data_IF_508900105390
#
_entry.id   IF_508900105390
#
_cell.length_a   1.000
_cell.length_b   1.000
_cell.length_c   1.000
_cell.angle_alpha   90.00
_cell.angle_beta   90.00
_cell.angle_gamma   90.00
#
_symmetry.space_group_name_H-M   'P 1'
#
loop_
_entity.id
_entity.type
_entity.pdbx_description
1 polymer ?
#
# COMPACT_ATOMS: atom_id res chain seq x y z
N UNK A 1 -10.81 -3.49 4.44
CA UNK A 1 -10.93 -4.51 5.15
C UNK A 1 -9.94 -5.46 5.82
N UNK A 2 -9.84 -5.43 7.03
CA UNK A 2 -8.82 -6.59 7.79
C UNK A 2 -9.11 -7.67 7.99
N UNK A 3 -7.82 -8.27 7.95
CA UNK A 3 -7.70 -10.23 7.89
C UNK A 3 -6.75 -10.08 8.55
N UNK A 4 -7.34 -11.11 9.66
CA UNK A 4 -6.26 -11.87 10.83
C UNK A 4 -6.25 -13.24 10.26
N UNK A 5 -4.71 -13.27 9.85
CA UNK A 5 -4.50 -14.30 9.16
C UNK A 5 -3.39 -15.45 10.03
N UNK A 6 -3.91 -16.58 9.96
CA UNK A 6 -2.97 -17.38 11.07
C UNK A 6 -2.34 -18.49 10.23
N UNK A 7 -0.96 -18.81 9.86
CA UNK A 7 -0.65 -19.49 8.81
C UNK A 7 -0.22 -21.16 9.02
N UNK A 8 -1.29 -21.57 10.60
CA UNK A 8 -1.20 -22.21 11.16
C UNK A 8 -2.62 -23.31 10.70
N UNK A 9 -2.33 -24.70 10.95
CA UNK A 9 -3.85 -25.58 10.33
C UNK A 9 -4.16 -26.05 11.91
N UNK A 10 -3.48 -26.43 12.79
CA UNK A 10 -3.63 -26.92 14.01
C UNK A 10 -4.35 -26.17 14.68
N UNK A 11 -5.13 -26.27 16.01
CA UNK A 11 -5.57 -25.61 16.96
C UNK A 11 -4.41 -24.71 17.85
N UNK A 12 -4.25 -23.52 18.06
CA UNK A 12 -3.30 -22.48 18.20
C UNK A 12 -4.12 -21.52 19.34
N UNK A 13 -2.66 -21.07 20.12
CA UNK A 13 -3.50 -19.34 21.01
C UNK A 13 -3.64 -18.75 20.19
N UNK A 14 -3.35 -18.71 19.30
CA UNK A 14 -3.58 -17.15 18.05
C UNK A 14 -4.90 -17.06 17.61
N UNK A 15 -5.60 -18.17 17.83
CA UNK A 15 -6.86 -18.11 17.04
C UNK A 15 -7.58 -17.06 18.37
N UNK A 16 -7.42 -17.81 19.67
CA UNK A 16 -8.05 -16.85 20.95
C UNK A 16 -7.85 -15.63 20.93
N UNK A 17 -6.60 -15.03 20.59
CA UNK A 17 -5.90 -13.79 20.20
C UNK A 17 -7.01 -13.19 19.17
N UNK A 18 -6.55 -13.69 17.88
CA UNK A 18 -7.65 -12.92 17.05
C UNK A 18 -8.99 -12.76 16.95
N UNK A 19 -9.92 -13.92 17.88
CA UNK A 19 -11.07 -13.50 18.17
C UNK A 19 -11.32 -12.26 19.12
N UNK A 20 -10.07 -12.09 20.58
CA UNK A 20 -10.56 -11.29 20.91
C UNK A 20 -9.73 -9.80 20.29
N UNK A 21 -9.16 -9.82 19.74
CA UNK A 21 -8.86 -8.53 18.71
C UNK A 21 -9.94 -8.45 17.62
N UNK A 22 -11.01 -9.04 17.40
CA UNK A 22 -12.43 -8.74 16.78
C UNK A 22 -13.07 -8.12 17.24
N UNK A 23 -13.50 -8.87 18.60
CA UNK A 23 -14.20 -8.27 19.56
C UNK A 23 -14.17 -6.59 20.25
N UNK A 24 -12.61 -6.72 20.51
CA UNK A 24 -12.27 -5.33 21.01
C UNK A 24 -12.30 -4.14 19.96
N UNK A 25 -12.02 -4.52 18.31
CA UNK A 25 -12.20 -3.62 17.25
C UNK A 25 -13.84 -4.33 16.71
N UNK A 26 -14.90 -4.46 17.40
CA UNK A 26 -16.29 -4.72 17.02
C UNK A 26 -16.85 -3.48 15.70
N UNK A 27 -16.17 -2.33 15.91
CA UNK A 27 -16.62 -1.50 14.73
C UNK A 27 -15.53 -1.59 13.48
N UNK A 28 -14.68 -2.49 13.15
CA UNK A 28 -14.16 -2.58 12.48
C UNK A 28 -14.63 -3.77 11.05
N UNK A 29 -14.40 -3.93 10.11
CA UNK A 29 -14.65 -5.11 9.23
C UNK A 29 -13.18 -6.13 9.37
N UNK A 30 -13.40 -6.63 10.54
CA UNK A 30 -12.38 -7.97 10.63
C UNK A 30 -12.97 -9.34 10.24
N UNK A 31 -12.04 -10.25 9.60
CA UNK A 31 -11.98 -11.41 9.12
C UNK A 31 -11.46 -12.20 9.72
N UNK A 32 -11.22 -13.44 10.15
CA UNK A 32 -10.51 -14.40 10.43
C UNK A 32 -9.76 -15.06 10.04
N UNK A 33 -8.70 -15.61 9.07
CA UNK A 33 -8.39 -16.47 8.21
C UNK A 33 -7.49 -17.29 8.87
N UNK A 34 -7.79 -19.06 8.65
CA UNK A 34 -6.91 -19.81 9.52
C UNK A 34 -5.94 -20.86 8.02
N UNK A 35 -4.92 -21.60 8.09
CA UNK A 35 -4.64 -21.84 6.80
C UNK A 35 -4.78 -23.13 6.90
N UNK A 36 -5.55 -23.92 5.96
CA UNK A 36 -6.26 -25.37 5.27
C UNK A 36 -7.47 -25.30 5.61
N UNK A 37 -8.45 -24.01 5.78
CA UNK A 37 -9.50 -23.56 5.95
C UNK A 37 -10.52 -23.30 5.06
N UNK A 38 -11.80 -23.52 4.79
CA UNK A 38 -12.25 -22.82 3.37
C UNK A 38 -12.93 -21.71 3.58
N UNK A 39 -11.83 -20.78 2.81
CA UNK A 39 -12.19 -19.56 2.38
C UNK A 39 -13.32 -18.90 1.58
N UNK A 40 -14.17 -17.78 2.16
CA UNK A 40 -15.35 -17.13 1.31
C UNK A 40 -14.88 -16.17 0.83
N UNK A 41 -14.14 -16.19 -0.57
CA UNK A 41 -13.47 -15.44 -1.52
C UNK A 41 -14.38 -14.27 -1.73
N UNK A 42 -15.95 -14.42 -2.63
CA UNK A 42 -16.76 -13.60 -2.79
C UNK A 42 -17.21 -12.63 -1.76
N UNK A 43 -16.95 -12.93 -0.29
CA UNK A 43 -17.40 -11.52 0.56
C UNK A 43 -16.27 -10.38 0.49
N UNK A 44 -15.08 -10.76 0.11
CA UNK A 44 -13.84 -9.84 0.12
C UNK A 44 -13.48 -9.59 -1.16
N UNK A 45 -14.33 -9.71 -2.35
CA UNK A 45 -14.28 -9.34 -3.87
C UNK A 45 -14.01 -7.88 -4.01
N UNK A 46 -14.93 -7.25 -3.77
CA UNK A 46 -15.02 -5.97 -3.50
C UNK A 46 -14.74 -4.69 -3.16
N UNK A 47 -13.80 -4.89 -2.14
CA UNK A 47 -13.16 -4.17 -0.65
C UNK A 47 -11.49 -4.41 -0.84
N UNK A 48 -10.87 -3.57 -0.52
CA UNK A 48 -8.99 -3.52 -1.12
C UNK A 48 -9.00 -4.07 0.69
N UNK A 49 -8.06 -4.77 0.53
CA UNK A 49 -7.68 -5.69 1.73
C UNK A 49 -6.40 -5.45 2.54
N UNK A 50 -6.48 -5.33 4.02
CA UNK A 50 -4.75 -5.04 4.91
C UNK A 50 -5.48 -6.46 5.53
N UNK A 51 -4.10 -7.33 5.44
CA UNK A 51 -3.77 -8.17 5.88
C UNK A 51 -2.56 -8.33 7.12
N UNK A 52 -3.19 -8.85 8.24
CA UNK A 52 -2.10 -9.17 9.48
C UNK A 52 -1.99 -10.70 9.47
N UNK A 53 -0.26 -10.84 9.26
CA UNK A 53 -0.17 -12.12 9.37
C UNK A 53 0.38 -12.42 10.92
N UNK A 54 -0.22 -13.42 11.62
CA UNK A 54 -0.14 -13.55 12.97
C UNK A 54 0.45 -14.95 13.00
N UNK A 55 1.60 -14.55 14.51
CA UNK A 55 2.88 -15.64 14.65
C UNK A 55 3.59 -15.15 16.00
N UNK A 56 3.61 -16.19 17.09
CA UNK A 56 4.87 -15.80 17.99
C UNK A 56 5.61 -16.26 16.90
N UNK A 57 6.92 -14.83 17.72
CA UNK A 57 8.43 -15.01 17.33
C UNK A 57 8.78 -15.82 18.29
N UNK A 58 9.95 -16.44 18.19
CA UNK A 58 11.09 -17.41 18.58
C UNK A 58 12.43 -16.29 18.83
N UNK A 59 12.29 -16.43 20.31
CA UNK A 59 13.77 -15.97 21.17
C UNK A 59 14.79 -16.55 20.81
N UNK A 60 15.03 -17.52 19.89
CA UNK A 60 16.15 -18.60 19.82
C UNK A 60 17.20 -18.11 18.17
N UNK A 61 18.49 -18.02 18.46
CA UNK A 61 19.46 -17.55 17.42
C UNK A 61 19.67 -18.71 16.56
N UNK A 62 19.38 -20.02 16.52
CA UNK A 62 19.65 -21.48 15.86
C UNK A 62 18.23 -20.91 15.02
N UNK A 63 17.15 -20.07 15.22
CA UNK A 63 15.71 -20.25 14.90
C UNK A 63 15.17 -18.80 13.85
N UNK A 64 16.44 -17.79 13.26
CA UNK A 64 16.09 -16.53 13.16
C UNK A 64 15.04 -16.44 12.16
N UNK A 65 14.50 -17.35 11.44
CA UNK A 65 13.31 -17.46 10.42
C UNK A 65 12.41 -18.06 10.42
N UNK A 66 12.25 -18.81 11.63
CA UNK A 66 11.10 -19.24 12.69
C UNK A 66 9.85 -18.64 12.78
N UNK A 67 8.88 -19.06 13.11
CA UNK A 67 7.70 -18.60 13.78
C UNK A 67 7.21 -19.26 14.27
N UNK A 68 6.22 -19.29 15.58
CA UNK A 68 6.03 -20.65 16.19
C UNK A 68 3.98 -20.44 16.50
N UNK A 69 3.32 -21.78 16.46
CA UNK A 69 2.28 -21.12 16.72
C UNK A 69 1.77 -20.85 18.26
N UNK A 70 2.27 -21.09 18.93
CA UNK A 70 1.81 -21.03 20.84
C UNK A 70 3.13 -20.22 21.02
N UNK A 71 2.62 -19.83 22.28
CA UNK A 71 3.44 -19.21 23.46
C UNK A 71 3.06 -19.84 24.37
N UNK A 72 3.47 -20.54 25.63
CA UNK A 72 5.02 -20.57 25.41
C UNK A 72 5.38 -21.69 24.20
N UNK A 73 6.78 -22.12 23.91
CA UNK A 73 7.11 -23.04 22.71
C UNK A 73 6.96 -24.54 23.75
N UNK A 74 6.39 -25.31 23.32
CA UNK A 74 6.35 -26.71 23.86
C UNK A 74 6.67 -27.51 22.56
N UNK A 75 6.57 -29.16 23.02
CA UNK A 75 7.53 -30.13 22.00
C UNK A 75 5.73 -29.78 20.83
N UNK A 76 4.29 -29.59 21.38
CA UNK A 76 3.48 -29.57 20.41
C UNK A 76 3.65 -28.49 19.06
N UNK A 77 4.18 -27.15 19.87
CA UNK A 77 4.62 -26.21 19.29
C UNK A 77 5.16 -26.76 17.33
N UNK A 78 4.36 -25.88 16.37
CA UNK A 78 4.72 -25.92 15.61
C UNK A 78 5.36 -24.54 14.94
N UNK A 79 6.83 -24.98 14.60
CA UNK A 79 7.73 -24.60 14.03
C UNK A 79 7.74 -24.11 12.52
N UNK A 80 7.24 -23.08 11.73
CA UNK A 80 7.87 -22.42 10.50
C UNK A 80 8.32 -21.35 9.75
N UNK A 81 9.18 -21.86 9.23
CA UNK A 81 9.99 -21.22 8.46
C UNK A 81 9.38 -19.87 7.87
N UNK A 82 10.27 -19.08 7.95
CA UNK A 82 8.94 -17.96 6.83
C UNK A 82 8.99 -18.13 5.36
N UNK A 83 9.68 -18.62 4.73
CA UNK A 83 9.26 -19.15 3.11
C UNK A 83 7.98 -19.76 3.19
N UNK A 84 8.18 -21.30 4.32
CA UNK A 84 6.83 -22.09 4.34
C UNK A 84 5.15 -21.15 4.85
N UNK A 85 5.56 -19.74 5.61
CA UNK A 85 4.59 -19.17 5.33
C UNK A 85 4.31 -18.40 4.66
N UNK A 86 4.81 -17.59 3.86
CA UNK A 86 5.08 -17.16 2.41
C UNK A 86 4.22 -17.95 1.11
N UNK A 87 4.64 -19.41 1.40
CA UNK A 87 4.24 -20.93 0.87
C UNK A 87 2.52 -20.19 0.65
N UNK A 88 2.27 -20.70 1.91
CA UNK A 88 0.84 -20.91 2.60
C UNK A 88 0.18 -19.56 2.34
N UNK A 89 0.51 -18.72 2.54
CA UNK A 89 -0.12 -17.31 2.21
C UNK A 89 -0.09 -17.08 0.82
N UNK A 90 0.71 -17.55 0.04
CA UNK A 90 0.52 -17.30 -1.43
C UNK A 90 -0.48 -18.02 -1.93
N UNK A 91 -1.18 -19.39 -1.56
CA UNK A 91 -1.80 -20.67 -1.50
C UNK A 91 -3.19 -19.71 -1.37
N UNK A 92 -3.05 -19.33 -0.01
CA UNK A 92 -4.72 -19.03 0.43
C UNK A 92 -5.01 -17.54 -0.22
N UNK A 93 -4.32 -16.43 -0.13
CA UNK A 93 -4.45 -14.76 -1.17
C UNK A 93 -4.11 -15.12 -2.85
N UNK A 94 -4.16 -16.52 -2.94
CA UNK A 94 -3.75 -16.00 -4.45
C UNK A 94 -4.62 -15.95 -5.04
N UNK A 95 -6.37 -15.89 -5.18
CA UNK A 95 -7.30 -15.19 -5.77
C UNK A 95 -7.75 -13.91 -5.51
N UNK A 96 -7.43 -13.34 -4.30
CA UNK A 96 -7.18 -11.91 -4.15
C UNK A 96 -5.84 -11.26 -3.99
N UNK A 97 -4.84 -11.65 -4.75
CA UNK A 97 -4.09 -11.27 -4.33
C UNK A 97 -3.74 -9.67 -4.76
N UNK A 98 -4.68 -9.26 -6.06
CA UNK A 98 -4.51 -8.17 -6.82
C UNK A 98 -5.77 -6.59 -5.83
N UNK A 99 -5.32 -7.34 -4.73
CA UNK A 99 -6.64 -6.82 -3.74
C UNK A 99 -5.77 -6.07 -2.11
N UNK A 100 -4.76 -7.03 -2.45
CA UNK A 100 -3.92 -7.16 -0.65
C UNK A 100 -3.20 -5.70 -1.27
N UNK A 101 -3.65 -4.53 -0.19
CA UNK A 101 -2.60 -3.27 -0.36
C UNK A 101 -1.18 -3.09 0.46
N UNK A 102 -1.71 -4.09 1.67
CA UNK A 102 -0.92 -4.12 2.83
C UNK A 102 -0.97 -5.59 3.81
N UNK A 103 0.42 -5.82 3.98
CA UNK A 103 0.79 -7.14 4.87
C UNK A 103 1.47 -6.75 5.63
N UNK A 104 0.95 -7.12 7.26
CA UNK A 104 1.16 -6.51 8.14
C UNK A 104 1.73 -7.93 9.00
N UNK A 105 3.26 -7.72 9.00
CA UNK A 105 4.06 -9.54 9.97
C UNK A 105 4.00 -8.64 11.28
N UNK A 106 2.79 -9.64 11.89
CA UNK A 106 2.56 -8.91 13.11
C UNK A 106 2.59 -10.57 14.22
N UNK A 107 4.34 -10.36 14.82
CA UNK A 107 4.63 -11.15 15.65
C UNK A 107 5.52 -10.78 16.50
N UNK A 108 5.80 -10.95 17.49
CA UNK A 108 6.46 -10.66 19.12
C UNK A 108 8.40 -10.61 18.00
N UNK A 109 9.52 -9.77 18.12
CA UNK A 109 10.39 -9.51 17.78
C UNK A 109 11.53 -8.40 18.53
N UNK A 110 12.40 -9.40 19.62
CA UNK A 110 13.22 -8.70 20.32
C UNK A 110 14.39 -8.71 20.34
N UNK A 111 15.11 -9.38 18.81
CA UNK A 111 16.68 -9.68 18.45
C UNK A 111 17.01 -8.61 17.27
N UNK A 112 15.94 -8.03 16.63
CA UNK A 112 16.63 -7.25 15.48
C UNK A 112 16.19 -7.60 13.96
N UNK A 113 16.01 -8.71 14.50
CA UNK A 113 15.88 -9.25 12.76
C UNK A 113 14.96 -9.18 11.87
N UNK A 114 13.85 -8.70 12.81
CA UNK A 114 11.96 -8.91 12.13
C UNK A 114 12.23 -7.80 10.48
N UNK A 115 13.07 -7.19 10.43
CA UNK A 115 13.64 -6.49 8.62
C UNK A 115 14.17 -7.75 8.22
N UNK A 116 14.75 -8.74 8.30
CA UNK A 116 15.41 -9.88 7.72
C UNK A 116 14.14 -10.77 7.37
N UNK A 117 13.25 -10.88 8.18
CA UNK A 117 12.23 -11.79 7.82
C UNK A 117 11.73 -11.09 6.97
N UNK A 118 11.00 -9.55 7.58
CA UNK A 118 10.33 -9.19 6.28
C UNK A 118 10.76 -8.98 4.98
N UNK A 119 11.80 -8.72 4.88
CA UNK A 119 12.70 -9.15 3.15
C UNK A 119 12.72 -10.32 3.06
N UNK A 120 13.06 -11.76 3.60
CA UNK A 120 12.83 -12.82 3.14
C UNK A 120 11.72 -13.29 2.68
N UNK A 121 10.35 -13.25 3.77
CA UNK A 121 8.99 -13.08 3.25
C UNK A 121 8.38 -12.66 2.00
N UNK A 122 9.26 -11.07 1.77
CA UNK A 122 8.52 -10.21 0.82
C UNK A 122 9.34 -11.41 -0.68
N UNK A 123 10.30 -11.86 -0.53
CA UNK A 123 11.25 -12.43 -1.37
C UNK A 123 10.77 -13.75 -1.78
N UNK A 124 9.81 -14.34 -1.17
CA UNK A 124 8.88 -15.73 -1.47
C UNK A 124 7.72 -15.03 -1.93
N UNK A 125 7.14 -13.88 -1.71
CA UNK A 125 5.99 -13.50 -2.63
C UNK A 125 5.91 -13.35 -4.22
N UNK A 126 4.85 -14.23 -4.93
CA UNK A 126 5.05 -14.18 -6.01
C UNK A 126 3.62 -12.96 -6.79
N UNK A 127 3.16 -12.72 -6.39
CA UNK A 127 1.83 -12.28 -7.42
C UNK A 127 1.48 -10.89 -6.39
N UNK A 128 2.12 -10.81 -5.42
CA UNK A 128 1.87 -9.74 -4.05
C UNK A 128 2.50 -8.11 -4.32
N UNK A 129 2.03 -7.32 -4.79
CA UNK A 129 2.13 -5.79 -4.73
C UNK A 129 2.31 -4.88 -3.52
N UNK A 130 1.87 -5.53 -2.66
CA UNK A 130 1.46 -5.15 -1.14
C UNK A 130 2.57 -4.59 -0.57
N UNK A 131 2.60 -3.23 0.05
CA UNK A 131 3.61 -2.72 1.32
C UNK A 131 3.54 -3.91 2.27
N UNK A 132 4.84 -3.77 2.84
CA UNK A 132 5.16 -5.14 3.78
C UNK A 132 5.61 -4.28 5.22
N UNK A 133 4.71 -4.26 5.84
CA UNK A 133 4.79 -3.46 7.41
C UNK A 133 5.50 -4.72 8.38
N UNK A 134 6.82 -4.28 9.07
CA UNK A 134 6.73 -5.39 10.30
C UNK A 134 7.24 -4.45 11.59
N UNK A 135 7.18 -4.84 12.37
CA UNK A 135 7.22 -4.65 13.32
C UNK A 135 8.45 -4.24 15.16
N UNK A 136 9.19 -3.91 15.01
CA UNK A 136 9.95 -4.17 16.54
C UNK A 136 9.65 -4.41 18.08
N UNK A 137 9.69 -5.28 18.81
CA UNK A 137 9.53 -5.43 20.21
C UNK A 137 8.29 -6.39 20.65
N UNK A 138 8.12 -6.87 21.47
CA UNK A 138 7.28 -7.43 22.05
C UNK A 138 5.80 -6.79 21.71
N UNK A 139 4.78 -7.35 20.92
CA UNK A 139 3.50 -6.72 20.23
C UNK A 139 2.43 -7.27 21.01
N UNK A 140 1.25 -6.20 21.38
CA UNK A 140 0.12 -7.03 21.94
C UNK A 140 -0.92 -6.87 20.97
N UNK A 141 -2.12 -7.88 21.61
CA UNK A 141 -3.38 -7.50 21.06
C UNK A 141 -4.18 -6.02 21.19
N UNK A 142 -4.60 -5.83 20.26
CA UNK A 142 -5.52 -4.28 21.02
C UNK A 142 -5.92 -4.28 22.06
N UNK A 143 -5.64 -3.17 23.11
CA UNK A 143 -5.87 -2.90 24.20
C UNK A 143 -7.59 -2.44 24.37
N UNK A 144 -8.71 -2.06 25.49
CA UNK A 144 -9.82 -2.14 25.55
C UNK A 144 -9.60 -0.48 24.70
N UNK A 145 -8.41 0.31 25.12
CA UNK A 145 -8.74 1.91 24.50
C UNK A 145 -8.43 1.91 23.00
N UNK A 146 -8.47 0.41 22.26
CA UNK A 146 -8.78 -0.14 20.73
C UNK A 146 -7.56 0.05 20.03
N UNK A 147 -6.23 0.79 20.51
CA UNK A 147 -4.96 1.09 20.32
C UNK A 147 -4.33 -0.17 20.56
N UNK A 148 -3.34 -0.66 19.73
CA UNK A 148 -2.09 -1.76 19.87
C UNK A 148 -1.24 -1.43 20.45
N UNK A 149 -0.24 -2.07 21.18
CA UNK A 149 0.84 -1.58 22.15
C UNK A 149 2.13 -2.86 21.23
N UNK A 150 3.58 -2.02 21.49
CA UNK A 150 4.32 -2.61 21.44
C UNK A 150 5.40 -2.16 22.88
N UNK A 151 6.06 -3.42 23.38
CA UNK A 151 7.06 -3.17 24.63
C UNK A 151 8.43 -3.34 23.42
N UNK A 152 9.33 -2.18 23.35
CA UNK A 152 10.63 -2.50 22.86
C UNK A 152 11.59 -1.57 23.61
N UNK A 153 12.64 -2.02 24.08
CA UNK A 153 13.64 -1.30 24.84
C UNK A 153 13.27 -0.89 26.37
N UNK A 154 12.09 -2.11 26.59
CA UNK A 154 11.61 -1.67 28.22
C UNK A 154 10.59 -0.71 28.33
N UNK A 155 9.96 -0.37 27.08
CA UNK A 155 9.28 1.30 26.52
C UNK A 155 7.94 0.81 26.09
N UNK A 156 7.03 1.26 26.55
CA UNK A 156 5.88 1.47 26.13
C UNK A 156 5.75 2.17 24.69
N UNK A 157 5.26 1.58 23.92
CA UNK A 157 4.84 2.00 22.64
C UNK A 157 3.76 1.95 21.74
N UNK A 158 3.14 2.64 21.19
CA UNK A 158 1.82 2.45 20.52
C UNK A 158 2.43 1.41 19.17
N UNK A 159 1.97 0.54 18.87
CA UNK A 159 2.78 -0.41 17.38
C UNK A 159 2.98 0.27 16.19
N UNK A 160 2.29 1.46 15.93
CA UNK A 160 2.50 2.25 14.50
C UNK A 160 4.16 3.14 14.83
N UNK A 161 4.47 3.61 16.28
CA UNK A 161 5.62 4.27 16.45
C UNK A 161 7.24 3.09 16.28
N UNK A 162 6.64 1.72 16.31
CA UNK A 162 7.68 0.79 16.59
C UNK A 162 7.29 0.16 14.92
N UNK A 163 6.65 0.63 13.74
CA UNK A 163 6.36 -0.05 12.66
C UNK A 163 6.89 0.71 11.68
N UNK A 164 7.80 -0.04 10.88
CA UNK A 164 8.64 0.06 9.83
C UNK A 164 8.31 -0.54 8.10
N UNK A 165 8.32 0.27 7.31
CA UNK A 165 7.38 -0.63 6.13
C UNK A 165 8.90 -0.92 5.12
N UNK A 166 8.92 -1.90 4.23
CA UNK A 166 9.86 -2.70 3.29
C UNK A 166 9.30 -1.62 2.39
N UNK A 167 9.93 -0.51 1.87
CA UNK A 167 9.77 -0.18 0.69
C UNK A 167 10.01 -0.64 -0.30
N UNK A 168 9.56 -1.27 -1.26
CA UNK A 168 10.16 -1.90 -2.78
C UNK A 168 11.10 -0.88 -3.84
N UNK A 169 12.12 -1.82 -3.09
CA UNK A 169 13.88 -0.93 -4.19
C UNK A 169 13.00 -0.55 -4.86
N UNK A 170 12.65 0.79 -5.51
CA UNK A 170 12.59 0.92 -7.17
C UNK A 170 13.52 1.21 -7.27
N UNK A 171 14.39 0.46 -8.12
CA UNK A 171 15.66 0.36 -8.46
C UNK A 171 16.08 1.14 -9.85
N UNK A 172 16.81 2.60 -9.68
CA UNK A 172 17.35 2.69 -10.04
C UNK A 172 18.67 1.98 -11.11
N UNK A 173 18.55 0.97 -10.90
CA UNK A 173 20.00 0.80 -11.32
C UNK A 173 19.76 -1.40 -11.61
N UNK A 174 18.98 -1.48 -11.93
CA UNK A 174 18.39 -2.67 -12.68
C UNK A 174 17.43 -3.01 -13.56
N UNK A 175 18.45 -4.02 -14.85
CA UNK A 175 17.66 -4.36 -16.38
C UNK A 175 16.32 -5.46 -15.95
N UNK A 176 15.64 -4.91 -15.18
CA UNK A 176 14.36 -5.34 -14.71
C UNK A 176 13.75 -5.34 -16.08
N UNK A 177 13.24 -6.37 -16.96
CA UNK A 177 12.44 -6.91 -17.68
C UNK A 177 11.08 -6.37 -17.22
N UNK A 178 10.45 -5.34 -17.26
CA UNK A 178 9.24 -5.07 -16.80
C UNK A 178 8.67 -5.68 -17.52
N UNK A 179 7.38 -6.20 -16.46
CA UNK A 179 6.59 -7.14 -17.28
C UNK A 179 5.49 -6.47 -18.33
N UNK A 180 4.99 -7.09 -19.37
CA UNK A 180 4.30 -6.25 -20.31
C UNK A 180 3.28 -5.22 -19.79
N UNK A 181 2.30 -5.77 -18.54
CA UNK A 181 1.71 -5.11 -18.06
C UNK A 181 1.75 -3.97 -17.01
N UNK A 182 2.83 -3.96 -16.49
CA UNK A 182 3.45 -3.21 -15.54
C UNK A 182 3.85 -1.70 -16.95
N UNK A 183 4.31 -2.18 -18.19
CA UNK A 183 4.97 -1.45 -19.34
C UNK A 183 3.32 -0.76 -19.66
N UNK A 184 2.82 -1.53 -20.25
CA UNK A 184 1.16 -0.81 -20.45
C UNK A 184 0.31 0.23 -19.49
N UNK A 185 0.83 -0.32 -18.01
CA UNK A 185 0.13 0.87 -17.52
C UNK A 185 1.12 2.39 -17.20
N UNK A 186 2.06 1.75 -17.01
CA UNK A 186 2.94 3.03 -17.16
C UNK A 186 3.03 4.00 -18.57
N UNK A 187 2.61 3.39 -20.00
CA UNK A 187 2.03 4.12 -20.76
C UNK A 187 1.11 5.17 -20.73
N UNK A 188 0.06 4.20 -20.36
CA UNK A 188 -1.18 4.77 -20.06
C UNK A 188 -1.52 5.51 -19.33
N UNK A 189 -0.62 5.77 -18.14
CA UNK A 189 -0.39 6.74 -16.89
C UNK A 189 0.39 8.08 -18.01
N UNK A 190 1.58 7.80 -18.51
CA UNK A 190 2.31 8.91 -19.32
C UNK A 190 1.32 9.46 -20.34
N UNK A 191 0.55 8.63 -21.28
CA UNK A 191 -0.60 9.03 -21.95
C UNK A 191 -1.72 10.05 -21.64
N UNK A 192 -1.90 9.11 -20.39
CA UNK A 192 -3.33 10.15 -20.01
C UNK A 192 -2.63 11.16 -19.55
N UNK A 193 -1.70 11.27 -18.48
CA UNK A 193 -0.97 12.88 -18.26
C UNK A 193 -0.36 13.92 -19.34
N UNK A 194 -0.09 13.43 -20.61
CA UNK A 194 0.40 14.02 -21.74
C UNK A 194 -1.04 14.32 -22.33
N UNK A 195 -2.15 14.22 -22.43
CA UNK A 195 -3.41 14.27 -22.94
C UNK A 195 -3.78 15.33 -21.88
N UNK A 196 -3.93 15.31 -20.99
CA UNK A 196 -4.30 16.64 -19.79
C UNK A 196 -3.68 17.59 -20.15
N UNK A 197 -2.06 17.60 -20.44
CA UNK A 197 -1.42 18.90 -20.64
C UNK A 197 -1.87 19.50 -22.12
N UNK A 198 -1.57 18.45 -23.07
CA UNK A 198 -2.32 19.19 -24.11
C UNK A 198 -3.33 19.86 -24.41
N UNK A 199 -4.45 19.02 -23.51
CA UNK A 199 -6.10 20.19 -23.67
C UNK A 199 -6.12 20.87 -22.47
N UNK A 200 -5.27 21.05 -21.77
CA UNK A 200 -4.93 22.49 -20.92
C UNK A 200 -4.30 23.39 -22.15
N UNK A 201 -3.22 23.36 -23.15
CA UNK A 201 -2.72 24.24 -23.66
C UNK A 201 -3.87 24.60 -24.48
N UNK A 202 -4.31 23.44 -25.69
CA UNK A 202 -5.27 23.94 -26.30
C UNK A 202 -6.31 24.87 -26.25
N UNK A 203 -7.15 24.57 -24.40
CA UNK A 203 -8.25 25.25 -23.67
C UNK A 203 -7.35 27.05 -23.88
N UNK A 204 -6.09 26.84 -22.97
CA UNK A 204 -5.56 28.24 -23.55
C UNK A 204 -5.33 29.23 -24.91
N UNK A 205 -5.22 27.95 -26.28
CA UNK A 205 -4.49 28.80 -26.88
C UNK A 205 -6.07 29.03 -28.07
N UNK A 206 -6.97 28.88 -27.32
CA UNK A 206 -8.96 28.72 -27.94
C UNK A 206 -9.10 30.37 -27.19
N UNK A 207 -9.09 30.46 -25.57
CA UNK A 207 -9.49 31.67 -25.09
C UNK A 207 -8.42 32.75 -25.51
N UNK A 208 -6.89 32.33 -26.28
CA UNK A 208 -6.26 33.74 -26.52
C UNK A 208 -6.93 33.95 -27.55
N UNK A 209 -7.29 33.37 -29.07
CA UNK A 209 -7.83 33.48 -29.78
C UNK A 209 -9.18 34.19 -29.55
N UNK A 210 -10.04 33.60 -28.69
CA UNK A 210 -11.05 34.63 -28.64
C UNK A 210 -11.20 35.82 -27.98
N UNK A 211 -10.26 36.09 -27.22
CA UNK A 211 -9.76 37.54 -26.93
C UNK A 211 -8.80 38.36 -27.84
N UNK A 212 -8.39 37.84 -28.72
CA UNK A 212 -7.81 39.38 -29.65
C UNK A 212 -9.08 38.74 -30.88
N UNK A 213 -10.03 37.70 -31.01
CA UNK A 213 -10.91 38.12 -32.19
C UNK A 213 -11.86 39.36 -31.57
N UNK A 214 -12.20 39.10 -30.18
CA UNK A 214 -13.48 39.86 -29.37
C UNK A 214 -12.67 41.73 -29.35
N UNK A 215 -10.91 42.12 -29.40
CA UNK A 215 -10.13 42.68 -29.23
C UNK A 215 -10.61 43.65 -30.77
N UNK A 216 -10.39 42.89 -32.02
CA UNK A 216 -10.48 42.92 -33.42
C UNK A 216 -12.05 43.39 -33.41
N UNK A 217 -13.22 42.94 -33.09
CA UNK A 217 -14.70 43.24 -33.88
C UNK A 217 -15.07 44.78 -32.55
N UNK A 218 -14.21 44.62 -31.46
CA UNK A 218 -14.46 45.95 -30.52
C UNK A 218 -14.13 47.20 -31.06
N UNK A 219 -12.46 46.96 -31.79
CA UNK A 219 -11.91 47.69 -32.57
C UNK A 219 -12.62 48.10 -34.05
N UNK A 220 -13.12 47.55 -34.79
CA UNK A 220 -14.05 47.80 -35.74
C UNK A 220 -15.06 48.11 -35.78
N UNK A 221 -15.68 47.75 -34.65
CA UNK A 221 -17.14 48.06 -34.11
C UNK A 221 -17.09 50.02 -33.67
N UNK A 222 -15.80 50.01 -32.82
CA UNK A 222 -15.27 51.72 -32.75
C UNK A 222 -14.66 52.65 -33.96
N UNK A 223 -14.21 51.96 -35.04
CA UNK A 223 -13.94 52.46 -36.17
C UNK A 223 -15.32 52.55 -36.99
N UNK A 224 -16.29 51.85 -37.19
CA UNK A 224 -17.14 52.10 -38.12
C UNK A 224 -18.25 53.12 -37.32
N UNK A 225 -18.31 53.47 -35.61
CA UNK A 225 -19.03 54.53 -34.82
C UNK A 225 -18.07 55.58 -34.71
N UNK A 226 -16.86 56.02 -35.18
CA UNK A 226 -16.11 57.16 -35.12
C UNK A 226 -15.72 57.31 -36.14
N UNK A 227 -15.69 56.83 -37.30
CA UNK A 227 -14.81 57.24 -38.49
C UNK A 227 -13.60 57.92 -39.05
N UNK A 228 -12.84 57.28 -38.16
CA UNK A 228 -11.57 58.12 -38.13
C UNK A 228 -10.69 56.61 -38.36
N UNK A 229 -9.58 57.24 -39.25
CA UNK A 229 -8.32 56.77 -39.78
C UNK A 229 -6.99 56.56 -38.67
N UNK A 230 -7.07 55.54 -37.66
CA UNK A 230 -5.97 55.22 -36.72
C UNK A 230 -4.82 54.95 -37.95
N UNK A 231 -3.80 55.37 -37.84
CA UNK A 231 -2.28 54.93 -38.54
C UNK A 231 -1.78 53.69 -37.67
N UNK A 232 -1.27 53.12 -38.69
CA UNK A 232 -1.33 51.27 -38.18
C UNK A 232 0.23 51.05 -37.41
N UNK A 233 0.75 51.95 -36.58
CA UNK A 233 2.19 52.38 -36.65
C UNK A 233 2.48 52.06 -35.15
N UNK A 234 1.43 51.41 -34.05
CA UNK A 234 1.73 51.71 -32.59
C UNK A 234 1.62 50.03 -32.47
N UNK A 235 1.57 49.01 -33.33
CA UNK A 235 0.97 47.71 -32.65
C UNK A 235 2.32 46.56 -32.66
N UNK A 236 3.34 47.20 -32.65
CA UNK A 236 4.78 45.89 -32.40
C UNK A 236 5.93 46.71 -31.33
N UNK A 237 5.55 46.83 -30.02
CA UNK A 237 5.90 46.99 -29.23
C UNK A 237 5.72 46.14 -27.99
N UNK A 238 6.77 45.02 -27.78
CA UNK A 238 6.37 43.99 -26.62
C UNK A 238 6.35 44.40 -25.23
N UNK A 239 5.51 43.93 -24.55
CA UNK A 239 5.36 44.12 -23.25
C UNK A 239 6.71 44.04 -22.60
N UNK A 240 7.10 45.28 -21.63
CA UNK A 240 8.41 45.37 -21.06
C UNK A 240 8.03 44.46 -20.04
N UNK A 241 9.36 43.61 -19.68
CA UNK A 241 9.51 42.82 -18.52
C UNK A 241 9.54 43.20 -17.10
#
# INVERSE_FOLDING_TARGET
MIILYIPYSEENDLMTKALHWKEVLSNQNIRIIQHGKKIDYKSMEHVPLTIYVLAHGIDNLLENFHLASDCPITDRTTLLGIDKIAERFNSDFLYLHHRISNIKLYFCNNKGNQKSIAEKFQQNLILFDAFIDYYAGTLFCPSTDKKKYSIYNGQWYVSSNVRHTLYKRMGEDSNVKMSIKQLSMLNFFEDAKQKRIDLMFERQKKARQEQLMKKRKELLEYQQMHGGKMELDELCQPPNL
#
